data_IF_848819136620
#
_entry.id   IF_848819136620
#
_cell.length_a   1.000
_cell.length_b   1.000
_cell.length_c   1.000
_cell.angle_alpha   90.00
_cell.angle_beta   90.00
_cell.angle_gamma   90.00
#
_symmetry.space_group_name_H-M   'P 1'
#
loop_
_entity.id
_entity.type
_entity.pdbx_description
1 polymer ?
#
# COMPACT_ATOMS: atom_id res chain seq x y z
N UNK A 1 -4.02 -35.70 -1.65
CA UNK A 1 -3.84 -36.89 -1.76
C UNK A 1 -5.70 -37.45 -2.01
N UNK A 2 -5.71 -37.61 -0.07
CA UNK A 2 -7.44 -37.62 0.20
C UNK A 2 -8.34 -36.25 -0.53
N UNK A 3 -8.16 -35.32 -0.92
CA UNK A 3 -9.32 -34.30 -0.69
C UNK A 3 -9.53 -33.22 -2.27
N UNK A 4 -8.52 -34.26 -2.92
CA UNK A 4 -9.01 -34.54 -4.01
C UNK A 4 -9.25 -35.31 -5.32
N UNK A 5 -8.88 -36.84 -4.35
CA UNK A 5 -9.49 -37.69 -4.98
C UNK A 5 -11.59 -37.41 -4.13
N UNK A 6 -11.66 -37.01 -2.98
CA UNK A 6 -13.33 -37.08 -2.59
C UNK A 6 -14.02 -35.71 -3.49
N UNK A 7 -13.12 -34.61 -3.78
CA UNK A 7 -13.79 -33.61 -4.85
C UNK A 7 -13.92 -34.64 -6.22
N UNK A 8 -13.12 -35.08 -7.03
CA UNK A 8 -12.82 -35.96 -8.25
C UNK A 8 -14.39 -36.97 -8.16
N UNK A 9 -14.38 -37.46 -7.33
CA UNK A 9 -15.56 -38.58 -7.10
C UNK A 9 -16.99 -37.84 -6.57
N UNK A 10 -16.88 -37.08 -6.13
CA UNK A 10 -18.08 -36.02 -5.65
C UNK A 10 -18.87 -35.88 -6.76
N UNK A 11 -19.68 -36.31 -7.14
CA UNK A 11 -20.59 -35.82 -8.22
C UNK A 11 -22.14 -34.49 -8.04
N UNK A 12 -22.37 -33.96 -7.13
CA UNK A 12 -22.72 -32.56 -6.72
C UNK A 12 -22.35 -31.46 -7.65
N UNK A 13 -23.40 -30.94 -8.81
CA UNK A 13 -22.80 -29.76 -9.65
C UNK A 13 -22.63 -28.65 -9.23
N UNK A 14 -22.59 -28.66 -7.65
CA UNK A 14 -21.93 -27.16 -6.84
C UNK A 14 -21.08 -27.71 -6.65
N UNK A 15 -20.01 -28.66 -6.56
CA UNK A 15 -19.13 -29.13 -5.73
C UNK A 15 -17.75 -28.25 -6.00
N UNK A 16 -17.56 -27.77 -6.74
CA UNK A 16 -16.54 -26.58 -7.11
C UNK A 16 -17.09 -25.18 -6.68
N UNK A 17 -17.51 -24.56 -6.66
CA UNK A 17 -18.39 -23.47 -6.12
C UNK A 17 -18.65 -23.76 -4.44
N UNK A 18 -18.77 -25.08 -3.89
CA UNK A 18 -18.92 -25.11 -2.51
C UNK A 18 -17.44 -25.55 -1.75
N UNK A 19 -16.23 -26.03 -2.81
CA UNK A 19 -14.95 -25.75 -3.09
C UNK A 19 -13.92 -24.55 -2.71
N UNK A 20 -14.90 -23.88 -3.53
CA UNK A 20 -14.20 -22.08 -3.59
C UNK A 20 -14.83 -21.53 -2.52
N UNK A 21 -15.45 -21.85 -1.90
CA UNK A 21 -15.80 -20.84 -0.53
C UNK A 21 -15.49 -21.64 0.79
N UNK A 22 -15.34 -22.86 0.56
CA UNK A 22 -14.44 -23.72 1.94
C UNK A 22 -13.28 -22.84 1.71
N UNK A 23 -12.88 -22.97 0.57
CA UNK A 23 -11.02 -22.76 0.37
C UNK A 23 -10.71 -21.28 0.75
N UNK A 24 -11.57 -20.37 0.38
CA UNK A 24 -11.43 -18.79 0.83
C UNK A 24 -11.73 -18.54 2.02
N UNK A 25 -12.26 -19.30 2.81
CA UNK A 25 -12.31 -19.29 4.37
C UNK A 25 -11.48 -20.01 5.23
N UNK A 26 -10.47 -20.46 4.71
CA UNK A 26 -9.89 -21.72 5.68
C UNK A 26 -8.41 -20.75 5.96
N UNK A 27 -7.81 -21.04 6.96
CA UNK A 27 -6.42 -20.34 7.43
C UNK A 27 -5.68 -20.55 6.84
N UNK A 28 -5.47 -22.07 5.97
CA UNK A 28 -4.81 -21.90 4.86
C UNK A 28 -4.82 -20.81 4.10
N UNK A 29 -5.19 -20.39 3.30
CA UNK A 29 -5.93 -18.97 2.50
C UNK A 29 -5.66 -18.36 2.87
N UNK A 30 -5.80 -17.84 4.38
CA UNK A 30 -5.09 -16.49 5.20
C UNK A 30 -3.65 -16.43 4.79
N UNK A 31 -3.02 -17.33 5.35
CA UNK A 31 -1.36 -17.67 5.21
C UNK A 31 -1.21 -17.80 3.97
N UNK A 32 -1.36 -18.15 2.93
CA UNK A 32 -1.27 -18.03 1.14
C UNK A 32 -1.09 -16.82 1.04
N UNK A 33 -2.78 -16.19 1.39
CA UNK A 33 -2.98 -14.59 0.60
C UNK A 33 -2.46 -13.73 1.26
N UNK A 34 -1.87 -13.96 2.95
CA UNK A 34 -0.47 -12.54 3.10
C UNK A 34 0.25 -13.12 2.68
N UNK A 35 1.09 -13.77 1.96
CA UNK A 35 2.49 -13.85 1.16
C UNK A 35 1.83 -13.04 -0.29
N UNK A 36 0.59 -12.86 -0.51
CA UNK A 36 0.55 -11.73 -1.96
C UNK A 36 0.28 -10.10 -1.44
N UNK A 37 -0.30 -10.19 0.06
CA UNK A 37 -0.05 -8.87 0.79
C UNK A 37 1.45 -8.57 1.20
N UNK A 38 2.07 -9.40 1.25
CA UNK A 38 3.46 -8.93 2.00
C UNK A 38 4.08 -7.98 1.77
N UNK A 39 4.64 -8.12 0.51
CA UNK A 39 4.98 -6.83 -1.04
C UNK A 39 4.11 -5.76 -0.23
N UNK A 40 3.16 -5.10 -0.44
CA UNK A 40 2.05 -4.25 -0.99
C UNK A 40 1.87 -3.56 0.76
N UNK A 41 2.08 -4.57 1.64
CA UNK A 41 1.72 -3.70 2.81
C UNK A 41 2.86 -3.66 3.58
N UNK A 42 3.85 -4.15 3.13
CA UNK A 42 5.43 -4.52 3.79
C UNK A 42 5.41 -5.68 5.40
N UNK A 43 4.58 -6.53 5.32
CA UNK A 43 4.26 -7.58 6.06
C UNK A 43 5.51 -8.68 6.55
N UNK A 44 6.89 -8.80 5.58
CA UNK A 44 7.63 -9.32 6.09
C UNK A 44 8.60 -8.78 7.24
N UNK A 45 9.14 -9.12 8.20
CA UNK A 45 9.82 -8.94 9.37
C UNK A 45 11.13 -8.64 8.88
N UNK A 46 11.56 -9.41 7.71
CA UNK A 46 12.62 -8.60 6.68
C UNK A 46 13.25 -7.43 6.95
N UNK A 47 11.68 -6.71 6.10
CA UNK A 47 11.87 -5.29 5.92
C UNK A 47 11.66 -4.21 7.48
N UNK A 48 10.96 -4.46 8.05
CA UNK A 48 10.74 -4.14 9.71
C UNK A 48 12.46 -4.39 10.74
N UNK A 49 12.77 -5.32 10.02
CA UNK A 49 14.28 -5.35 10.58
C UNK A 49 15.45 -4.29 9.91
N UNK A 50 14.91 -3.92 8.62
CA UNK A 50 15.77 -3.36 7.85
C UNK A 50 15.26 -1.86 7.74
N UNK A 51 14.50 -1.91 9.32
CA UNK A 51 14.31 0.06 10.19
C UNK A 51 15.72 0.61 9.98
N UNK A 52 16.91 0.55 9.72
CA UNK A 52 18.15 0.63 9.42
C UNK A 52 19.01 0.57 8.32
N UNK A 53 19.62 0.99 7.61
CA UNK A 53 19.88 1.25 6.37
C UNK A 53 18.97 1.47 5.46
N UNK A 54 19.46 2.76 4.30
CA UNK A 54 19.02 3.58 3.44
C UNK A 54 20.12 3.86 3.21
N UNK A 55 20.38 3.64 1.81
CA UNK A 55 21.36 3.72 0.70
C UNK A 55 21.82 5.29 0.99
N UNK A 56 20.67 6.01 1.51
CA UNK A 56 20.77 7.46 1.47
C UNK A 56 22.09 8.23 2.45
N UNK A 57 22.38 7.44 3.19
CA UNK A 57 23.77 7.68 3.56
C UNK A 57 25.19 7.49 3.25
N UNK A 58 24.87 6.75 1.89
CA UNK A 58 26.44 7.05 1.09
C UNK A 58 27.17 8.50 1.06
N UNK A 59 26.72 9.25 2.05
CA UNK A 59 27.80 10.41 1.76
C UNK A 59 28.56 10.69 3.37
N UNK A 60 28.15 9.72 4.30
CA UNK A 60 28.21 9.75 5.80
C UNK A 60 29.43 8.81 5.39
N UNK A 61 30.96 8.54 6.17
CA UNK A 61 31.52 7.99 5.97
C UNK A 61 31.93 6.56 7.30
N UNK A 62 31.57 5.38 6.43
CA UNK A 62 31.74 4.07 7.23
C UNK A 62 31.94 3.77 8.49
N UNK A 63 33.00 4.66 8.83
CA UNK A 63 33.34 5.02 10.59
C UNK A 63 32.43 6.10 11.63
N UNK A 64 31.55 6.72 10.95
CA UNK A 64 30.87 7.67 11.24
C UNK A 64 29.37 6.75 11.66
N UNK A 65 28.87 6.29 11.02
CA UNK A 65 27.59 4.98 11.31
C UNK A 65 28.35 4.13 12.22
N UNK A 66 29.60 3.56 12.86
CA UNK A 66 29.53 2.76 13.84
C UNK A 66 29.38 3.44 14.97
N UNK A 67 29.15 3.94 15.06
CA UNK A 67 28.73 4.84 16.46
C UNK A 67 27.32 4.85 16.67
N UNK A 68 26.81 5.58 15.79
CA UNK A 68 25.39 4.81 16.43
C UNK A 68 24.66 3.32 16.23
N UNK A 69 25.46 3.01 17.29
CA UNK A 69 25.12 2.20 18.47
C UNK A 69 23.78 1.31 18.82
N UNK A 70 24.20 0.00 17.89
CA UNK A 70 22.95 -0.97 17.74
C UNK A 70 22.36 -0.81 19.10
N UNK A 71 22.73 -0.54 20.41
CA UNK A 71 22.12 -0.66 21.81
C UNK A 71 20.66 0.24 21.68
N UNK A 72 20.39 1.36 20.59
CA UNK A 72 19.51 2.76 20.61
C UNK A 72 18.69 1.58 19.49
N UNK A 73 18.80 0.71 18.42
CA UNK A 73 17.61 0.07 18.09
C UNK A 73 17.43 -0.92 18.41
N UNK A 74 15.85 -1.29 18.83
CA UNK A 74 15.53 -2.25 18.84
C UNK A 74 13.63 -2.55 18.07
N UNK A 75 13.51 -3.14 16.77
CA UNK A 75 12.88 -3.19 15.34
C UNK A 75 11.39 -3.56 16.67
N UNK A 76 10.15 -3.31 16.46
CA UNK A 76 8.73 -3.98 16.61
C UNK A 76 8.65 -4.72 16.26
N UNK A 77 8.29 -6.10 17.30
CA UNK A 77 8.30 -7.41 17.00
C UNK A 77 7.29 -7.56 15.67
N UNK A 78 7.78 -8.52 14.47
CA UNK A 78 7.03 -8.18 13.10
C UNK A 78 5.79 -9.10 12.93
N UNK A 79 5.78 -9.76 13.95
CA UNK A 79 4.95 -11.18 14.54
C UNK A 79 3.79 -10.07 15.08
N UNK A 80 3.48 -9.26 15.34
CA UNK A 80 1.95 -8.51 15.80
C UNK A 80 1.77 -7.87 14.78
N UNK A 81 2.31 -6.82 13.97
CA UNK A 81 1.93 -6.54 12.90
C UNK A 81 1.12 -7.40 11.48
N UNK A 82 2.33 -9.02 11.76
CA UNK A 82 2.09 -9.72 10.55
C UNK A 82 0.60 -10.21 11.23
N UNK A 83 0.27 -10.62 12.20
CA UNK A 83 -1.03 -11.09 13.08
C UNK A 83 -1.88 -10.08 12.87
N UNK A 84 -2.10 -9.03 12.82
CA UNK A 84 -3.02 -7.94 12.45
C UNK A 84 -3.22 -8.01 11.17
N UNK A 85 -2.46 -7.73 10.51
CA UNK A 85 -2.63 -8.35 9.02
C UNK A 85 -4.10 -9.60 9.04
N UNK A 86 -3.28 -10.62 9.31
CA UNK A 86 -3.77 -11.79 9.51
C UNK A 86 -5.68 -12.03 9.35
N UNK A 87 -5.82 -11.18 10.72
CA UNK A 87 -7.09 -10.98 11.46
C UNK A 87 -8.29 -10.23 10.45
N UNK A 88 -7.04 -9.08 9.65
CA UNK A 88 -7.90 -8.43 8.85
C UNK A 88 -8.51 -9.46 7.87
N UNK A 89 -7.73 -9.97 7.14
CA UNK A 89 -8.00 -10.76 5.80
C UNK A 89 -9.37 -11.97 6.88
N UNK A 90 -8.97 -12.49 7.55
CA UNK A 90 -9.83 -13.47 8.21
C UNK A 90 -11.25 -12.87 8.02
N UNK A 91 -11.21 -11.70 8.84
CA UNK A 91 -12.27 -10.97 8.93
C UNK A 91 -13.09 -10.36 7.55
N UNK A 92 -12.59 -10.52 6.41
CA UNK A 92 -13.15 -10.19 5.27
C UNK A 92 -13.03 -8.15 5.31
N UNK A 93 -12.24 -7.70 5.95
CA UNK A 93 -12.43 -6.00 6.02
C UNK A 93 -12.38 -5.90 4.43
N UNK A 94 -12.78 -4.99 4.51
CA UNK A 94 -13.18 -3.61 3.00
C UNK A 94 -11.80 -3.39 2.64
N UNK A 95 -11.16 -3.81 1.70
CA UNK A 95 -9.50 -2.97 1.00
C UNK A 95 -9.53 -1.53 1.81
N UNK A 96 -10.60 -0.53 0.75
CA UNK A 96 -10.67 0.89 1.49
C UNK A 96 -10.65 0.76 2.59
N UNK A 97 -11.27 0.48 3.50
CA UNK A 97 -11.08 0.72 5.19
C UNK A 97 -9.82 -0.12 5.64
N UNK A 98 -9.20 -1.06 5.02
CA UNK A 98 -8.35 -1.45 6.00
C UNK A 98 -6.67 -0.35 5.38
N UNK A 99 -6.57 -0.42 4.09
CA UNK A 99 -5.53 0.62 3.20
C UNK A 99 -5.83 2.13 4.00
N UNK A 100 -7.12 2.77 4.33
CA UNK A 100 -7.47 3.81 5.66
C UNK A 100 -6.94 3.74 6.69
N UNK A 101 -7.29 2.64 7.44
CA UNK A 101 -6.82 2.15 8.71
C UNK A 101 -4.70 2.33 8.73
N UNK A 102 -4.47 1.96 8.14
CA UNK A 102 -3.27 1.55 7.69
C UNK A 102 -2.59 3.06 7.51
N UNK A 103 -2.92 3.95 6.43
CA UNK A 103 -2.77 5.07 5.92
C UNK A 103 -2.93 6.24 7.44
N UNK A 104 -3.73 6.05 8.28
CA UNK A 104 -4.15 6.91 9.45
C UNK A 104 -3.48 6.57 10.82
N UNK A 105 -3.00 5.26 10.87
CA UNK A 105 -2.23 4.65 12.23
C UNK A 105 -1.50 5.47 12.80
N UNK A 106 -2.05 5.60 14.20
CA UNK A 106 -0.87 5.95 15.14
C UNK A 106 -1.10 5.53 16.37
N UNK A 107 -0.57 6.38 17.31
CA UNK A 107 0.20 5.69 18.50
C UNK A 107 1.25 4.57 18.77
N UNK A 108 1.44 3.85 20.10
CA UNK A 108 2.29 3.09 20.17
C UNK A 108 1.86 1.73 19.60
N UNK A 109 3.24 1.45 18.92
CA UNK A 109 3.26 -0.29 17.99
C UNK A 109 2.43 -1.10 19.15
N UNK A 110 2.73 -1.42 19.85
CA UNK A 110 2.42 -2.62 21.05
C UNK A 110 0.58 -2.44 21.05
N UNK A 111 0.28 -1.09 20.92
CA UNK A 111 -1.45 -0.77 21.08
C UNK A 111 -2.20 -1.07 19.70
N UNK A 112 -1.12 -0.63 19.01
CA UNK A 112 -1.77 -0.48 17.46
C UNK A 112 -1.03 -1.21 16.40
N UNK A 113 -0.89 -1.73 16.29
CA UNK A 113 -0.22 -3.02 15.47
C UNK A 113 -0.17 -2.32 13.11
N UNK A 114 -1.37 -1.58 13.58
CA UNK A 114 -1.17 -1.08 11.86
C UNK A 114 -0.59 0.28 11.89
N UNK A 115 0.03 0.73 12.91
CA UNK A 115 1.52 1.55 12.85
C UNK A 115 2.56 1.09 12.15
N UNK A 116 2.69 -0.23 11.92
CA UNK A 116 3.85 -1.07 11.37
C UNK A 116 4.41 -1.16 10.03
N UNK A 117 3.06 -0.59 9.20
CA UNK A 117 3.44 0.25 7.82
C UNK A 117 4.07 1.16 7.68
N UNK A 118 3.61 2.24 8.37
CA UNK A 118 4.14 3.17 8.47
C UNK A 118 5.63 3.05 9.27
N UNK A 119 6.05 2.81 10.10
CA UNK A 119 6.80 2.49 10.61
C UNK A 119 8.15 1.44 9.62
N UNK A 120 7.62 0.76 8.74
CA UNK A 120 8.42 0.41 7.93
C UNK A 120 9.12 1.31 6.57
N UNK A 121 8.32 1.68 6.85
CA UNK A 121 8.06 3.17 5.90
C UNK A 121 9.49 4.36 5.89
N UNK A 122 8.94 4.41 7.04
CA UNK A 122 9.95 6.12 8.14
C UNK A 122 11.37 5.79 8.32
N UNK A 123 11.73 4.82 8.54
CA UNK A 123 13.06 3.79 8.80
C UNK A 123 13.87 3.79 7.38
N UNK A 124 13.20 4.66 6.55
CA UNK A 124 14.12 4.16 5.04
C UNK A 124 14.03 6.10 4.75
N UNK A 125 13.68 6.84 5.09
CA UNK A 125 13.39 7.92 4.98
C UNK A 125 12.58 8.62 3.47
N UNK A 126 11.69 9.57 3.71
CA UNK A 126 10.93 9.87 2.23
C UNK A 126 10.48 8.69 1.49
N UNK A 127 10.19 7.68 1.30
CA UNK A 127 9.81 6.62 1.08
C UNK A 127 8.49 6.53 1.41
N UNK A 128 7.59 6.74 2.21
CA UNK A 128 6.34 6.93 2.43
C UNK A 128 5.29 6.95 1.28
N UNK A 129 5.12 8.42 0.39
CA UNK A 129 4.60 8.76 -0.26
C UNK A 129 4.97 7.64 -1.82
N UNK A 130 6.20 7.43 -2.00
CA UNK A 130 5.90 6.42 -3.29
C UNK A 130 5.34 5.21 -2.65
N UNK A 131 5.86 4.35 -2.29
CA UNK A 131 5.07 3.17 -1.45
C UNK A 131 3.70 3.08 -1.45
N UNK A 132 3.26 4.24 -0.79
CA UNK A 132 1.70 4.48 -0.76
C UNK A 132 1.00 4.25 -2.12
N UNK A 133 1.40 5.42 -2.82
CA UNK A 133 1.35 5.75 -4.39
C UNK A 133 1.17 4.21 -5.43
N UNK A 134 2.52 3.65 -5.38
CA UNK A 134 2.82 2.26 -6.25
C UNK A 134 1.67 1.19 -5.52
N UNK A 135 1.87 1.42 -4.03
CA UNK A 135 1.00 0.15 -3.47
C UNK A 135 -0.42 0.32 -3.17
N UNK A 136 -1.21 1.41 -3.57
CA UNK A 136 -2.86 1.52 -3.66
C UNK A 136 -3.24 2.28 -4.66
N UNK A 137 -2.41 3.34 -5.38
CA UNK A 137 -3.19 4.05 -6.16
C UNK A 137 -2.54 3.66 -7.62
N UNK A 138 -1.28 2.56 -8.14
CA UNK A 138 -0.85 1.45 -8.69
C UNK A 138 0.21 2.94 -9.71
N UNK A 139 0.50 4.31 -9.01
CA UNK A 139 1.61 4.57 -9.63
C UNK A 139 3.04 5.00 -9.16
N UNK A 140 4.11 5.03 -10.16
CA UNK A 140 4.75 5.28 -9.63
C UNK A 140 5.70 6.76 -9.92
N UNK A 141 5.84 7.40 -8.75
CA UNK A 141 6.43 8.94 -8.49
C UNK A 141 8.13 9.26 -8.29
N UNK A 142 8.34 8.11 -8.02
CA UNK A 142 9.77 7.77 -7.42
C UNK A 142 10.65 9.00 -7.96
N UNK A 143 10.74 8.73 -9.40
CA UNK A 143 11.74 9.42 -10.07
C UNK A 143 11.57 11.01 -9.92
N UNK A 144 10.21 10.98 -9.49
CA UNK A 144 10.06 12.75 -9.47
C UNK A 144 10.53 13.33 -8.00
N UNK A 145 10.99 12.52 -6.71
CA UNK A 145 11.59 12.78 -5.60
C UNK A 145 12.58 14.16 -5.93
N UNK A 146 13.12 13.57 -7.01
CA UNK A 146 14.41 14.82 -7.14
C UNK A 146 14.43 15.64 -8.79
N UNK A 147 13.82 15.19 -9.43
CA UNK A 147 13.63 15.99 -10.88
C UNK A 147 12.44 15.38 -11.74
N UNK A 148 11.77 15.97 -12.58
CA UNK A 148 10.22 15.78 -13.24
C UNK A 148 10.45 14.69 -13.66
N UNK A 149 10.05 13.99 -13.71
CA UNK A 149 9.46 12.36 -14.04
C UNK A 149 9.99 11.86 -15.91
N UNK A 150 11.04 11.23 -16.23
CA UNK A 150 11.11 11.24 -17.26
C UNK A 150 10.70 11.47 -18.34
N UNK A 151 9.45 10.61 -18.50
CA UNK A 151 8.23 9.84 -19.26
C UNK A 151 6.92 10.18 -18.96
N UNK A 152 6.92 10.57 -18.04
CA UNK A 152 4.98 11.01 -17.71
C UNK A 152 5.60 13.02 -16.91
N UNK A 153 3.73 13.18 -17.23
CA UNK A 153 3.62 14.64 -16.55
C UNK A 153 3.29 14.47 -15.50
N UNK A 154 4.34 14.29 -14.58
CA UNK A 154 4.74 13.96 -12.88
C UNK A 154 6.01 14.96 -12.74
N UNK A 155 5.64 16.16 -12.15
CA UNK A 155 6.37 16.76 -11.65
C UNK A 155 7.46 16.78 -10.31
N UNK A 156 8.49 17.29 -10.37
CA UNK A 156 9.23 17.28 -9.17
C UNK A 156 8.07 17.88 -7.68
N UNK A 157 7.67 19.35 -7.97
CA UNK A 157 6.13 19.63 -7.37
C UNK A 157 5.28 19.09 -6.51
N UNK A 158 4.91 17.64 -7.86
CA UNK A 158 3.62 16.62 -7.30
C UNK A 158 3.88 15.92 -6.49
N UNK A 159 5.40 15.16 -6.71
CA UNK A 159 5.85 14.53 -5.63
C UNK A 159 6.26 14.91 -4.13
N UNK A 160 6.42 16.17 -3.85
CA UNK A 160 6.87 17.18 -2.66
C UNK A 160 5.46 17.17 -2.40
N UNK A 161 3.84 17.78 -3.16
CA UNK A 161 2.58 17.88 -2.66
C UNK A 161 2.38 16.32 -1.92
N UNK A 162 2.66 15.46 -2.60
CA UNK A 162 1.95 14.33 -2.26
C UNK A 162 2.57 14.07 -0.91
N UNK A 163 4.25 13.46 -0.24
CA UNK A 163 4.96 13.80 0.31
C UNK A 163 4.55 14.81 1.61
N UNK A 164 3.96 16.10 1.26
CA UNK A 164 3.69 16.86 2.35
C UNK A 164 2.34 16.53 3.31
N UNK A 165 1.42 15.52 2.53
CA UNK A 165 0.18 14.30 3.20
C UNK A 165 1.19 13.82 4.25
N UNK A 166 2.21 13.38 4.31
CA UNK A 166 2.85 13.02 5.48
C UNK A 166 4.33 13.46 6.32
N UNK A 167 4.24 14.70 6.20
CA UNK A 167 5.04 15.81 6.58
C UNK A 167 4.75 15.66 8.12
N UNK A 168 3.43 15.62 8.82
CA UNK A 168 3.45 16.12 9.84
C UNK A 168 3.66 15.08 10.85
N UNK A 169 3.59 13.51 9.74
CA UNK A 169 4.32 12.36 11.21
C UNK A 169 5.41 12.02 11.35
N UNK A 170 5.62 11.89 12.86
CA UNK A 170 6.71 11.88 13.65
C UNK A 170 6.73 10.95 14.46
N UNK A 171 7.55 9.65 14.58
CA UNK A 171 8.43 8.81 15.20
C UNK A 171 8.83 9.25 16.39
N UNK A 172 8.04 9.43 18.07
CA UNK A 172 8.28 9.54 19.21
C UNK A 172 9.17 8.69 19.89
N UNK A 173 10.33 8.70 20.26
CA UNK A 173 11.61 7.69 20.94
C UNK A 173 10.62 7.79 22.14
N UNK A 174 10.78 6.23 22.45
CA UNK A 174 10.20 5.57 23.59
C UNK A 174 11.43 4.90 24.66
N UNK A 175 11.30 5.69 26.03
CA UNK A 175 12.83 4.96 26.50
C UNK A 175 14.00 5.78 26.40
N UNK A 176 13.57 6.90 25.24
CA UNK A 176 14.95 7.66 24.87
C UNK A 176 15.30 7.13 23.67
N UNK A 177 14.94 5.61 23.43
CA UNK A 177 15.29 5.18 21.74
C UNK A 177 14.32 5.54 21.15
N UNK A 178 14.95 5.93 19.32
CA UNK A 178 14.09 6.56 18.75
C UNK A 178 13.67 5.73 18.17
N UNK A 179 13.74 4.44 17.73
CA UNK A 179 13.39 3.14 16.83
C UNK A 179 13.20 1.83 18.07
N UNK A 180 12.57 2.38 18.85
CA UNK A 180 12.31 1.18 19.99
C UNK A 180 10.86 0.21 19.80
N UNK A 181 11.14 -0.95 20.15
CA UNK A 181 9.97 -1.66 19.71
C UNK A 181 8.82 -1.42 19.75
N UNK A 182 8.23 -0.57 20.38
CA UNK A 182 7.20 0.18 20.90
C UNK A 182 7.18 1.56 20.72
N UNK A 183 7.75 2.17 18.93
CA UNK A 183 7.86 3.34 18.66
C UNK A 183 6.41 3.93 18.45
N UNK A 184 6.20 5.05 19.13
CA UNK A 184 5.25 6.04 19.24
C UNK A 184 5.02 6.91 17.99
N UNK A 185 4.21 6.81 17.09
CA UNK A 185 2.96 7.35 15.82
C UNK A 185 2.64 8.48 15.88
N UNK A 186 2.83 9.65 16.42
CA UNK A 186 2.30 11.21 16.02
C UNK A 186 2.19 12.17 14.58
N UNK A 187 1.06 12.52 14.77
CA UNK A 187 1.11 14.13 13.47
C UNK A 187 1.66 14.90 14.66
N UNK A 188 2.63 15.72 14.42
CA UNK A 188 2.65 17.36 14.27
C UNK A 188 2.16 18.41 13.61
N UNK A 189 1.01 18.94 13.65
CA UNK A 189 1.00 19.63 12.76
C UNK A 189 1.34 21.00 12.42
N UNK A 190 2.44 21.31 13.22
CA UNK A 190 3.51 22.55 13.27
C UNK A 190 4.28 21.78 12.03
N UNK A 191 4.70 20.75 12.09
CA UNK A 191 5.73 20.18 10.68
C UNK A 191 5.11 20.31 9.60
N UNK A 192 6.05 21.39 8.95
CA UNK A 192 5.16 21.46 7.09
C UNK A 192 6.69 21.23 6.64
N UNK A 193 6.10 20.36 5.66
CA UNK A 193 7.09 19.76 4.55
C UNK A 193 7.19 20.88 3.84
N UNK A 194 9.01 21.05 3.09
CA UNK A 194 9.61 22.29 2.78
C UNK A 194 10.30 21.69 1.68
N UNK A 195 10.72 22.73 0.40
CA UNK A 195 11.34 22.52 -0.58
C UNK A 195 12.96 22.39 -0.13
N UNK A 196 13.40 21.16 -1.29
CA UNK A 196 14.69 20.92 -0.61
C UNK A 196 15.60 21.87 -0.67
N UNK A 197 16.99 22.14 -0.01
CA UNK A 197 17.64 22.75 -0.78
C UNK A 197 18.31 22.78 -1.94
N UNK A 198 18.20 21.92 -2.82
CA UNK A 198 18.24 21.81 -3.88
C UNK A 198 17.41 22.00 -4.93
N UNK A 199 16.44 22.28 -4.52
CA UNK A 199 15.17 23.02 -5.15
C UNK A 199 15.88 23.91 -6.44
N UNK A 200 15.33 23.69 -7.92
CA UNK A 200 15.86 23.91 -9.10
C UNK A 200 14.80 24.94 -9.87
N UNK A 201 13.55 24.54 -10.03
CA UNK A 201 12.23 24.87 -10.40
C UNK A 201 12.06 26.36 -9.95
N UNK A 202 11.53 27.09 -11.32
CA UNK A 202 10.68 28.56 -10.92
C UNK A 202 9.55 28.57 -10.36
N UNK A 203 9.15 27.65 -10.14
CA UNK A 203 7.83 27.31 -9.52
C UNK A 203 7.88 27.55 -7.32
N UNK A 204 9.33 27.63 -7.13
CA UNK A 204 9.20 27.86 -5.72
C UNK A 204 10.98 28.06 -5.91
N UNK A 205 11.16 28.43 -4.16
CA UNK A 205 12.46 28.67 -3.50
C UNK A 205 12.77 28.02 -2.75
N UNK A 206 14.05 27.05 -2.77
CA UNK A 206 14.62 25.82 -1.86
C UNK A 206 14.04 26.63 -0.47
N UNK A 207 13.50 25.80 0.22
CA UNK A 207 12.91 26.28 1.86
C UNK A 207 11.37 26.72 1.80
N UNK A 208 10.86 26.69 1.26
CA UNK A 208 9.28 27.31 0.64
C UNK A 208 8.94 25.95 1.50
N UNK A 209 7.61 26.52 2.15
CA UNK A 209 6.61 25.60 2.88
C UNK A 209 5.71 24.64 1.54
N UNK A 210 5.59 23.27 1.50
CA UNK A 210 4.81 22.97 0.78
C UNK A 210 3.29 22.16 1.22
N UNK A 211 2.70 22.80 0.36
CA UNK A 211 0.87 22.54 0.88
C UNK A 211 0.52 20.96 0.33
N UNK A 212 0.23 20.00 1.30
CA UNK A 212 -0.10 18.93 0.32
C UNK A 212 -1.64 18.78 -0.52
N UNK A 213 -1.06 18.18 -1.86
CA UNK A 213 -1.78 18.30 -3.13
C UNK A 213 -2.07 17.10 -3.65
N UNK A 214 -2.29 16.62 -4.66
CA UNK A 214 -2.25 15.43 -5.90
C UNK A 214 -2.41 16.14 -7.11
N UNK A 215 -2.08 15.59 -8.17
CA UNK A 215 -1.22 15.49 -9.72
C UNK A 215 -2.92 15.20 -10.61
N UNK A 216 -3.88 14.41 -9.58
CA UNK A 216 -5.07 13.66 -10.43
C UNK A 216 -5.81 13.46 -9.43
N UNK A 217 -7.09 12.85 -10.33
CA UNK A 217 -8.57 13.06 -10.01
C UNK A 217 -9.18 14.63 -8.82
N UNK A 218 -9.88 14.46 -7.73
CA UNK A 218 -10.06 15.37 -7.16
C UNK A 218 -9.48 16.10 -6.49
N UNK A 219 -9.46 17.31 -6.68
CA UNK A 219 -8.58 18.39 -5.54
C UNK A 219 -8.84 17.61 -3.91
N UNK A 220 -7.92 17.83 -3.08
CA UNK A 220 -7.86 17.30 -1.33
C UNK A 220 -8.14 18.68 -0.68
N UNK A 221 -8.89 19.15 -0.48
CA UNK A 221 -9.40 19.57 0.91
C UNK A 221 -8.86 19.69 2.15
N UNK A 222 -7.68 19.90 2.50
CA UNK A 222 -6.83 19.44 3.57
C UNK A 222 -7.19 19.33 4.84
N UNK A 223 -7.82 20.81 5.41
CA UNK A 223 -8.80 21.44 6.33
C UNK A 223 -9.68 20.56 6.47
N UNK A 224 -10.85 19.63 6.01
CA UNK A 224 -11.35 18.83 6.14
C UNK A 224 -11.31 17.86 6.87
N UNK A 225 -10.14 17.27 7.25
CA UNK A 225 -9.33 16.14 7.98
C UNK A 225 -8.33 16.48 8.86
N UNK A 226 -8.63 15.55 9.79
CA UNK A 226 -7.59 15.53 11.00
C UNK A 226 -6.70 15.63 11.30
N UNK A 227 -5.89 15.21 10.12
CA UNK A 227 -4.73 15.16 9.73
C UNK A 227 -4.26 15.25 8.51
N UNK A 228 -3.27 15.27 8.15
CA UNK A 228 -2.67 15.35 6.68
C UNK A 228 -3.22 13.60 6.01
N UNK A 229 -2.16 12.93 6.46
CA UNK A 229 -2.80 11.66 6.10
C UNK A 229 -3.97 11.23 6.51
N UNK A 230 -4.79 11.45 7.17
CA UNK A 230 -6.07 11.74 6.74
C UNK A 230 -7.01 12.36 5.23
N UNK A 231 -6.77 12.89 4.92
CA UNK A 231 -7.22 13.88 4.22
C UNK A 231 -6.44 13.01 3.06
N UNK A 232 -5.31 12.04 3.12
CA UNK A 232 -4.89 11.66 1.81
C UNK A 232 -5.22 10.41 1.35
N UNK A 233 -5.62 9.73 3.25
CA UNK A 233 -6.27 8.50 3.24
C UNK A 233 -7.58 8.48 2.48
N UNK A 234 -8.55 9.43 2.40
CA UNK A 234 -9.82 10.05 2.32
C UNK A 234 -9.88 9.91 0.96
N UNK A 235 -8.97 10.96 0.49
CA UNK A 235 -8.71 11.11 -0.94
C UNK A 235 -8.40 9.49 -1.67
N UNK A 236 -7.51 8.87 -1.60
CA UNK A 236 -7.21 7.40 -2.52
C UNK A 236 -8.10 7.14 -1.75
N UNK A 237 -8.89 6.28 -0.62
CA UNK A 237 -9.67 5.23 -0.74
C UNK A 237 -11.17 5.91 -1.51
N UNK A 238 -11.03 7.04 -1.77
CA UNK A 238 -12.97 7.36 -2.25
C UNK A 238 -13.12 6.40 -3.52
N UNK A 239 -14.40 6.04 -3.76
CA UNK A 239 -15.08 5.59 -4.47
C UNK A 239 -14.83 6.14 -6.17
N UNK A 240 -14.71 7.91 -6.05
CA UNK A 240 -14.44 8.73 -7.58
C UNK A 240 -12.93 8.50 -7.56
N UNK A 241 -12.03 7.79 -6.71
CA UNK A 241 -10.45 7.71 -7.17
C UNK A 241 -10.33 6.13 -7.87
N UNK A 242 -9.97 6.25 -9.33
CA UNK A 242 -10.54 5.13 -10.16
C UNK A 242 -9.75 4.17 -10.05
N UNK A 243 -8.06 5.22 -10.10
CA UNK A 243 -7.34 4.15 -9.75
C UNK A 243 -6.75 3.47 -8.44
N UNK A 244 -7.36 3.98 -6.99
CA UNK A 244 -7.66 2.81 -6.11
C UNK A 244 -8.32 1.89 -6.56
N UNK A 245 -9.45 1.59 -7.39
CA UNK A 245 -10.16 0.14 -7.86
C UNK A 245 -9.39 -0.47 -9.01
N UNK A 246 -9.19 -0.11 -9.78
CA UNK A 246 -8.21 -0.63 -10.84
C UNK A 246 -6.50 -0.99 -10.41
N UNK A 247 -6.25 -0.24 -9.93
CA UNK A 247 -5.16 -1.20 -9.57
C UNK A 247 -4.96 -2.38 -8.44
N UNK A 248 -6.07 -2.30 -7.22
CA UNK A 248 -6.44 -3.97 -6.68
C UNK A 248 -6.94 -4.59 -7.42
N UNK A 249 -7.72 -4.04 -8.48
CA UNK A 249 -8.49 -5.02 -9.57
C UNK A 249 -7.68 -6.01 -10.18
N UNK A 250 -6.31 -5.22 -11.23
CA UNK A 250 -5.62 -5.29 -11.79
C UNK A 250 -4.36 -6.45 -11.28
N UNK A 251 -4.28 -6.60 -10.22
CA UNK A 251 -3.33 -6.97 -9.20
C UNK A 251 -3.90 -8.59 -8.98
N UNK A 252 -4.95 -8.85 -8.15
CA UNK A 252 -5.70 -9.93 -7.79
C UNK A 252 -6.07 -10.65 -9.14
N UNK A 253 -6.46 -9.96 -10.25
CA UNK A 253 -6.29 -10.39 -11.45
C UNK A 253 -5.29 -11.18 -12.11
N UNK A 254 -4.27 -10.46 -11.87
CA UNK A 254 -2.62 -10.95 -12.16
C UNK A 254 -2.63 -12.28 -11.25
N UNK A 255 -2.91 -12.08 -10.08
CA UNK A 255 -2.80 -12.99 -9.13
C UNK A 255 -2.84 -14.38 -9.06
N UNK A 256 -4.47 -13.98 -10.18
CA UNK A 256 -5.22 -15.30 -10.42
C UNK A 256 -5.01 -16.37 -11.45
N UNK A 257 -4.79 -15.34 -12.72
CA UNK A 257 -4.62 -15.26 -13.94
C UNK A 257 -3.52 -15.80 -14.71
N UNK A 258 -2.39 -14.96 -13.75
CA UNK A 258 -0.69 -14.94 -14.40
C UNK A 258 -0.39 -13.99 -15.10
N UNK A 259 -0.95 -13.26 -15.61
CA UNK A 259 -0.79 -11.74 -16.54
C UNK A 259 -1.96 -10.88 -15.76
N UNK A 260 -1.50 -9.54 -15.88
CA UNK A 260 -2.35 -7.96 -16.03
C UNK A 260 -2.66 -7.95 -16.98
N UNK A 261 -3.98 -6.94 -16.65
CA UNK A 261 -5.00 -6.64 -17.62
C UNK A 261 -4.02 -5.46 -18.49
N UNK A 262 -3.45 -4.87 -17.53
CA UNK A 262 -2.63 -3.41 -17.53
C UNK A 262 -1.40 -4.10 -17.20
N UNK A 263 -0.04 -3.95 -18.13
CA UNK A 263 1.61 -4.02 -17.36
C UNK A 263 2.08 -2.93 -17.56
N UNK A 264 3.16 -2.37 -16.60
CA UNK A 264 3.31 -3.58 -15.18
C UNK A 264 2.06 -3.26 -13.94
N UNK A 265 2.08 -4.51 -13.72
CA UNK A 265 1.20 -4.43 -12.92
C UNK A 265 0.88 -3.50 -11.71
N UNK A 266 2.34 -2.82 -11.05
CA UNK A 266 2.84 -1.66 -10.03
C UNK A 266 2.39 -0.76 -10.76
N UNK A 267 2.04 -0.42 -12.38
CA UNK A 267 2.25 1.21 -12.57
C UNK A 267 0.83 1.39 -13.79
N UNK A 268 0.23 1.57 -13.79
CA UNK A 268 -1.01 2.17 -14.51
C UNK A 268 -1.09 3.40 -15.11
N UNK A 269 -0.51 2.93 -16.14
CA UNK A 269 -0.54 4.67 -17.15
C UNK A 269 -1.76 5.34 -17.12
N UNK A 270 -1.25 6.73 -17.21
CA UNK A 270 -2.10 7.64 -17.34
C UNK A 270 -3.25 7.74 -18.66
N UNK A 271 -2.43 7.11 -19.61
CA UNK A 271 -3.39 6.68 -20.91
C UNK A 271 -3.89 5.61 -20.43
N UNK A 272 -4.89 4.80 -19.87
CA UNK A 272 -5.10 3.69 -20.10
C UNK A 272 -5.65 2.79 -21.03
N UNK A 273 -6.37 3.96 -21.96
CA UNK A 273 -6.93 3.04 -23.45
C UNK A 273 -5.95 2.70 -24.55
N UNK A 274 -4.67 3.23 -24.57
CA UNK A 274 -3.67 2.95 -24.92
C UNK A 274 -3.04 1.88 -24.70
N UNK A 275 -2.91 1.23 -23.15
CA UNK A 275 -2.43 -0.09 -22.63
C UNK A 275 -2.61 -1.53 -22.04
N UNK A 276 -4.25 -0.98 -21.91
CA UNK A 276 -5.31 -1.83 -21.30
C UNK A 276 -5.03 -2.94 -22.63
N UNK A 277 -4.82 -3.72 -22.52
CA UNK A 277 -5.34 -5.81 -22.79
C UNK A 277 -6.70 -5.25 -23.38
N UNK A 278 -8.04 -5.05 -22.07
CA UNK A 278 -8.91 -4.90 -21.73
C UNK A 278 -9.64 -3.94 -21.26
N UNK A 279 -9.51 -2.47 -21.58
CA UNK A 279 -10.26 -1.55 -20.72
C UNK A 279 -11.44 -1.73 -19.90
N UNK A 280 -12.27 -2.30 -21.33
CA UNK A 280 -13.53 -2.67 -21.10
C UNK A 280 -14.17 -3.85 -19.87
N UNK A 281 -13.12 -4.45 -19.48
CA UNK A 281 -13.02 -5.73 -18.47
C UNK A 281 -12.51 -5.49 -17.49
N UNK A 282 -11.47 -4.30 -17.24
CA UNK A 282 -10.95 -3.69 -16.08
C UNK A 282 -12.08 -2.80 -15.81
N UNK A 283 -12.63 -1.98 -16.11
CA UNK A 283 -13.84 -1.12 -15.84
C UNK A 283 -15.29 -1.98 -15.16
N UNK A 284 -15.72 -3.17 -16.04
CA UNK A 284 -16.19 -4.06 -15.37
C UNK A 284 -16.71 -4.77 -13.98
N UNK A 285 -14.88 -5.21 -14.03
CA UNK A 285 -14.16 -5.37 -12.95
C UNK A 285 -13.89 -4.21 -11.73
N UNK A 286 -13.98 -3.55 -11.71
CA UNK A 286 -14.18 -2.05 -10.78
C UNK A 286 -15.19 -1.70 -10.48
N UNK A 287 -16.30 -2.14 -11.32
CA UNK A 287 -17.68 -2.15 -10.86
C UNK A 287 -17.62 -2.94 -9.89
N UNK A 288 -17.63 -4.40 -10.13
CA UNK A 288 -18.13 -5.34 -9.26
C UNK A 288 -17.20 -5.14 -8.26
N UNK A 289 -16.15 -4.97 -7.78
CA UNK A 289 -15.21 -4.71 -6.77
C UNK A 289 -15.91 -3.42 -6.07
N UNK A 290 -16.95 -2.34 -6.45
CA UNK A 290 -17.46 -1.40 -5.83
C UNK A 290 -18.47 -2.42 -5.48
N UNK A 291 -19.37 -2.82 -6.32
CA UNK A 291 -20.52 -4.01 -5.34
C UNK A 291 -20.08 -4.60 -4.39
N UNK A 292 -19.06 -5.27 -4.55
CA UNK A 292 -18.56 -6.32 -3.50
C UNK A 292 -17.90 -5.19 -1.97
N UNK A 293 -18.31 -3.98 -1.99
CA UNK A 293 -17.68 -3.24 -1.06
C UNK A 293 -16.42 -3.44 -0.54
N UNK A 294 -15.63 -3.52 -1.66
CA UNK A 294 -14.09 -3.77 -1.72
C UNK A 294 -13.55 -5.44 -0.92
N UNK A 295 -14.81 -6.00 -0.62
CA UNK A 295 -14.24 -7.54 -0.25
C UNK A 295 -13.34 -8.42 -0.59
N UNK A 296 -12.22 -8.37 -0.42
CA UNK A 296 -11.42 -9.05 -1.39
C UNK A 296 -11.38 -10.61 -1.55
N UNK A 297 -12.20 -11.42 -0.30
CA UNK A 297 -12.26 -12.92 -0.64
C UNK A 297 -13.84 -12.83 -1.54
N UNK A 298 -14.52 -11.92 -1.43
CA UNK A 298 -15.93 -11.92 -1.90
C UNK A 298 -15.43 -11.62 -3.66
N UNK A 299 -14.78 -10.77 -3.58
CA UNK A 299 -14.02 -10.44 -5.24
C UNK A 299 -13.72 -11.61 -5.76
N UNK A 300 -12.04 -12.46 -5.58
CA UNK A 300 -11.70 -13.77 -5.97
C UNK A 300 -12.69 -14.78 -5.54
N UNK A 301 -13.99 -15.06 -5.09
CA UNK A 301 -14.50 -15.93 -5.68
C UNK A 301 -15.60 -15.73 -6.46
N UNK A 302 -15.65 -14.67 -6.70
CA UNK A 302 -16.29 -14.35 -7.97
C UNK A 302 -15.77 -14.78 -8.88
N UNK A 303 -14.38 -14.23 -8.94
CA UNK A 303 -13.93 -14.14 -9.99
C UNK A 303 -12.77 -15.69 -10.17
N UNK A 304 -13.15 -16.84 -9.74
CA UNK A 304 -13.11 -18.29 -9.64
C UNK A 304 -13.96 -18.83 -9.98
N UNK A 305 -14.99 -18.19 -9.99
CA UNK A 305 -16.67 -18.59 -10.30
C UNK A 305 -16.68 -18.61 -11.90
N UNK A 306 -15.98 -17.76 -12.36
CA UNK A 306 -16.11 -17.53 -14.04
C UNK A 306 -15.79 -18.96 -14.88
N UNK A 307 -16.04 -19.02 -16.07
CA UNK A 307 -15.68 -19.73 -17.13
C UNK A 307 -13.67 -19.06 -17.12
N UNK A 308 -13.48 -18.55 -17.43
CA UNK A 308 -11.92 -18.25 -17.69
C UNK A 308 -11.23 -18.78 -16.65
N UNK A 309 -11.44 -18.96 -15.04
CA UNK A 309 -10.82 -19.29 -14.56
C UNK A 309 -10.97 -21.02 -14.20
N UNK A 310 -12.39 -21.35 -14.65
CA UNK A 310 -12.61 -23.01 -14.84
C UNK A 310 -11.83 -23.82 -16.28
N UNK A 311 -11.13 -22.82 -16.85
CA UNK A 311 -10.96 -23.57 -18.60
C UNK A 311 -12.09 -24.39 -19.29
N UNK A 312 -12.77 -24.92 -18.88
CA UNK A 312 -14.20 -24.84 -19.20
C UNK A 312 -14.57 -24.14 -20.50
N UNK A 313 -15.00 -24.46 -21.89
CA UNK A 313 -15.47 -24.27 -22.85
C UNK A 313 -16.75 -25.10 -22.86
N UNK A 314 -17.31 -24.34 -22.57
CA UNK A 314 -19.26 -24.98 -22.24
C UNK A 314 -19.47 -25.59 -23.70
#
# INVERSE_FOLDING_TARGET
PEEVSAFQTNTDPNKREALIDRLVESEEFVNHFLGFLDDLLRVDGARLKAVAYPECLSKIGKEQIAEIRRDQFSPPPPESYRDWVKTQIQGDRPWNQLVKEILTASGKYSENPATGYLLAEHGIGLINPSHAMTAFAGVEITCAQCHDHPYEEIYQMDYLRIAAFFGELQIQPVDGKLLSADANLVDEPTNRARLPSDYRYNDGTPGDPVSPGVYFGATVDREKSPTARAAFADWLTAESNPRFTYNIVNRLWEHLYGTALVEPACNLPGHLGDVAHDLELLEYLAALMKEKDYRLKAFLKLLCKTEAFSGTKG
#
